data_IF_173891081397
#
_entry.id   IF_173891081397
#
_cell.length_a   1.000
_cell.length_b   1.000
_cell.length_c   1.000
_cell.angle_alpha   90.00
_cell.angle_beta   90.00
_cell.angle_gamma   90.00
#
_symmetry.space_group_name_H-M   'P 1'
#
loop_
_entity.id
_entity.type
_entity.pdbx_description
1 polymer ?
#
# COMPACT_ATOMS: atom_id res chain seq x y z
N UNK A 1 14.75 -24.66 -19.56
CA UNK A 1 15.57 -24.60 -18.41
C UNK A 1 14.77 -22.92 -18.27
N UNK A 2 13.55 -22.30 -19.15
CA UNK A 2 13.43 -20.64 -18.60
C UNK A 2 11.98 -20.74 -17.58
N UNK A 3 11.55 -21.26 -17.11
CA UNK A 3 10.18 -21.25 -16.44
C UNK A 3 10.73 -21.59 -14.75
N UNK A 4 11.66 -22.21 -14.56
CA UNK A 4 12.15 -21.99 -13.21
C UNK A 4 12.92 -20.55 -12.78
N UNK A 5 13.68 -20.30 -13.88
CA UNK A 5 14.06 -18.87 -13.53
C UNK A 5 12.94 -17.53 -13.57
N UNK A 6 12.23 -18.00 -14.42
CA UNK A 6 11.09 -17.04 -14.02
C UNK A 6 10.38 -17.09 -12.87
N UNK A 7 9.76 -18.06 -12.54
CA UNK A 7 8.90 -18.44 -11.23
C UNK A 7 9.60 -17.74 -9.95
N UNK A 8 11.35 -17.69 -9.92
CA UNK A 8 12.40 -17.16 -8.72
C UNK A 8 12.30 -15.74 -8.59
N UNK A 9 12.14 -15.29 -10.03
CA UNK A 9 12.40 -13.94 -10.52
C UNK A 9 10.85 -13.26 -9.81
N UNK A 10 9.87 -14.00 -10.27
CA UNK A 10 8.33 -13.45 -9.17
C UNK A 10 8.39 -13.34 -7.96
N UNK A 11 8.22 -14.81 -7.49
CA UNK A 11 8.52 -14.43 -5.87
C UNK A 11 9.43 -13.90 -5.33
N UNK A 12 10.60 -13.24 -5.99
CA UNK A 12 11.28 -12.34 -5.04
C UNK A 12 10.45 -10.68 -5.60
N UNK A 13 9.86 -10.96 -6.57
CA UNK A 13 9.38 -9.46 -6.58
C UNK A 13 7.48 -9.30 -5.64
N UNK A 14 7.23 -10.22 -5.42
CA UNK A 14 6.11 -10.41 -4.75
C UNK A 14 7.04 -10.07 -3.16
N UNK A 15 7.89 -10.82 -2.86
CA UNK A 15 8.08 -10.66 -1.35
C UNK A 15 8.65 -8.90 -1.33
N UNK A 16 9.52 -8.51 -2.28
CA UNK A 16 10.01 -7.14 -2.16
C UNK A 16 8.78 -6.23 -2.21
N UNK A 17 7.92 -6.62 -3.07
CA UNK A 17 6.39 -5.44 -2.63
C UNK A 17 6.18 -6.03 -1.73
N UNK A 18 5.93 -7.18 -0.66
CA UNK A 18 5.29 -7.19 0.45
C UNK A 18 5.95 -6.55 1.66
N UNK A 19 7.67 -6.43 1.54
CA UNK A 19 8.54 -5.84 2.32
C UNK A 19 7.92 -4.38 2.35
N UNK A 20 7.97 -3.66 1.05
CA UNK A 20 7.54 -2.77 1.01
C UNK A 20 6.30 -1.53 1.66
N UNK A 21 5.36 -2.59 1.41
CA UNK A 21 4.08 -2.43 1.91
C UNK A 21 4.02 -2.54 3.70
N UNK A 22 4.96 -3.05 4.13
CA UNK A 22 5.36 -3.45 5.30
C UNK A 22 5.95 -2.49 6.26
N UNK A 23 6.57 -2.12 5.08
CA UNK A 23 7.66 -0.75 6.07
C UNK A 23 6.78 0.28 5.52
N UNK A 24 6.15 0.60 4.38
CA UNK A 24 4.94 1.99 4.55
C UNK A 24 3.75 1.64 5.65
N UNK A 25 3.81 0.74 6.15
CA UNK A 25 2.79 0.68 7.26
C UNK A 25 3.16 0.87 8.52
N UNK A 26 4.34 0.39 8.87
CA UNK A 26 5.33 0.54 9.93
C UNK A 26 5.73 2.54 10.13
N UNK A 27 6.08 2.89 9.16
CA UNK A 27 6.07 4.37 8.75
C UNK A 27 4.70 5.27 9.38
N UNK A 28 4.10 4.83 8.74
CA UNK A 28 2.79 5.44 8.67
C UNK A 28 2.52 5.30 10.23
N UNK A 29 2.54 4.47 11.19
CA UNK A 29 2.15 4.27 12.17
C UNK A 29 3.56 5.05 13.18
N UNK A 30 4.52 5.02 12.65
CA UNK A 30 5.40 6.08 13.53
C UNK A 30 4.95 7.25 13.18
N UNK A 31 5.10 7.90 12.18
CA UNK A 31 4.91 9.22 12.21
C UNK A 31 3.12 9.89 12.84
N UNK A 32 2.47 8.80 12.60
CA UNK A 32 1.62 8.79 13.59
C UNK A 32 1.96 9.25 15.16
N UNK A 33 2.49 8.39 16.03
CA UNK A 33 2.99 8.13 16.81
C UNK A 33 3.94 9.38 17.31
N UNK A 34 4.55 9.31 16.72
CA UNK A 34 5.47 10.79 17.07
C UNK A 34 5.12 12.49 16.81
N UNK A 35 3.87 12.10 16.38
CA UNK A 35 3.17 13.36 16.01
C UNK A 35 2.55 13.54 17.61
N UNK A 36 3.28 14.17 18.71
CA UNK A 36 2.82 14.50 20.12
C UNK A 36 1.94 15.78 20.34
N UNK A 37 1.89 16.55 19.04
CA UNK A 37 0.93 17.78 19.30
C UNK A 37 -0.07 17.83 17.90
N UNK A 38 -0.04 16.49 17.31
CA UNK A 38 -1.50 16.35 16.18
C UNK A 38 -1.35 17.07 15.32
N UNK A 39 0.03 17.40 14.96
CA UNK A 39 0.07 17.85 13.31
C UNK A 39 0.74 17.31 12.63
N UNK A 40 0.36 15.38 12.59
CA UNK A 40 0.47 14.94 11.43
C UNK A 40 -0.47 15.00 10.51
N UNK A 41 0.12 15.75 9.54
CA UNK A 41 -0.56 16.42 7.91
C UNK A 41 -1.04 15.74 7.18
N UNK A 42 -2.24 15.82 6.38
CA UNK A 42 -2.86 15.41 4.81
C UNK A 42 -1.11 14.78 4.65
N UNK A 43 -0.58 16.52 4.01
CA UNK A 43 0.38 16.43 3.23
C UNK A 43 1.35 15.51 3.26
N UNK A 44 2.04 14.99 4.64
CA UNK A 44 3.18 14.08 5.43
C UNK A 44 2.32 12.88 5.04
N UNK A 45 1.37 12.32 5.21
CA UNK A 45 0.56 11.26 4.68
C UNK A 45 0.86 11.02 3.13
N UNK A 46 0.46 12.20 2.56
CA UNK A 46 0.62 12.07 1.14
C UNK A 46 2.14 12.09 -0.17
N UNK A 47 2.95 12.88 0.81
CA UNK A 47 4.29 12.72 0.45
C UNK A 47 4.64 11.16 0.15
N UNK A 48 4.73 10.74 1.82
CA UNK A 48 5.35 9.36 1.87
C UNK A 48 4.78 8.01 0.68
N UNK A 49 3.08 8.26 1.20
CA UNK A 49 2.30 7.13 0.38
C UNK A 49 2.51 7.43 -1.68
N UNK A 50 2.97 8.76 -2.19
CA UNK A 50 3.29 9.06 -2.99
C UNK A 50 4.90 8.43 -3.36
N UNK A 51 5.80 8.50 -2.43
CA UNK A 51 7.06 8.02 -2.90
C UNK A 51 7.49 6.53 -2.58
N UNK A 52 6.51 5.89 -1.99
CA UNK A 52 6.14 4.32 -2.33
C UNK A 52 6.11 4.18 -3.31
N UNK A 53 4.25 4.60 -3.63
CA UNK A 53 3.93 4.52 -5.66
C UNK A 53 5.08 4.49 -6.45
N UNK A 54 5.78 5.80 -6.29
CA UNK A 54 6.72 6.21 -7.26
C UNK A 54 8.31 5.17 -7.25
N UNK A 55 8.13 4.31 -5.89
CA UNK A 55 9.17 3.32 -5.76
C UNK A 55 8.95 1.59 -6.72
N UNK A 56 7.58 1.40 -6.23
CA UNK A 56 6.71 0.34 -7.10
C UNK A 56 6.67 0.65 -8.33
N UNK A 57 6.40 1.41 -9.14
CA UNK A 57 6.48 1.88 -10.29
C UNK A 57 8.30 1.85 -11.04
N UNK A 58 9.11 2.41 -9.62
CA UNK A 58 10.64 2.14 -10.29
C UNK A 58 11.21 0.61 -10.07
N UNK A 59 10.34 -0.60 -9.42
CA UNK A 59 10.41 -1.92 -9.66
C UNK A 59 9.99 -2.41 -10.88
N UNK A 60 8.64 -2.00 -11.72
CA UNK A 60 8.42 -2.46 -12.43
C UNK A 60 6.58 -2.87 -12.29
N UNK A 61 6.02 -2.67 -10.62
CA UNK A 61 5.02 -2.89 -10.83
C UNK A 61 3.87 -2.25 -10.92
N UNK A 62 3.03 -2.32 -11.49
CA UNK A 62 1.57 -1.60 -12.27
C UNK A 62 0.82 -1.15 -11.37
N UNK A 63 0.33 -0.55 -11.38
CA UNK A 63 -0.77 0.15 -10.25
C UNK A 63 -1.76 -0.56 -10.69
N UNK A 64 -2.53 -1.21 -9.86
CA UNK A 64 -3.33 -2.19 -10.15
C UNK A 64 -5.32 -1.21 -9.84
N UNK A 65 -5.78 -1.94 -11.21
CA UNK A 65 -7.09 -1.15 -10.68
C UNK A 65 -8.13 -0.96 -9.30
N UNK A 66 -8.80 -0.08 -8.60
CA UNK A 66 -9.46 -0.29 -7.68
C UNK A 66 -8.38 -0.50 -6.94
N UNK A 67 -7.30 -0.21 -6.56
CA UNK A 67 -6.53 -0.57 -5.60
C UNK A 67 -6.24 0.85 -5.00
N UNK A 68 -5.33 0.85 -3.69
CA UNK A 68 -5.72 1.80 -2.74
C UNK A 68 -4.58 2.88 -3.67
N UNK A 69 -4.04 2.63 -4.38
CA UNK A 69 -2.79 3.48 -5.30
C UNK A 69 -3.49 4.12 -6.19
N UNK A 70 -4.28 3.58 -6.89
CA UNK A 70 -5.12 4.39 -8.62
C UNK A 70 -6.09 5.19 -8.14
N UNK A 71 -6.80 4.91 -6.65
CA UNK A 71 -7.78 5.61 -5.63
C UNK A 71 -6.92 6.81 -5.16
N UNK A 72 -5.86 7.32 -4.72
CA UNK A 72 -4.83 7.96 -4.04
C UNK A 72 -4.37 9.18 -5.56
N UNK A 73 -3.61 8.52 -6.46
CA UNK A 73 -3.69 8.84 -7.76
C UNK A 73 -4.41 10.22 -8.28
N UNK A 74 -5.62 9.17 -8.08
CA UNK A 74 -7.06 10.15 -9.03
C UNK A 74 -7.32 11.65 -7.61
N UNK A 75 -7.68 10.80 -7.26
CA UNK A 75 -8.05 12.24 -5.64
C UNK A 75 -6.75 12.97 -5.95
N UNK A 76 -5.29 13.07 -5.97
CA UNK A 76 -4.01 14.00 -6.11
C UNK A 76 -4.23 14.56 -7.55
N UNK A 77 -4.46 14.18 -8.46
CA UNK A 77 -4.59 14.55 -9.99
C UNK A 77 -5.95 15.43 -9.75
N UNK A 78 -6.71 15.34 -9.09
CA UNK A 78 -7.96 16.00 -9.20
C UNK A 78 -8.02 17.51 -7.88
N UNK A 79 -7.19 17.42 -7.21
CA UNK A 79 -7.15 18.07 -6.20
C UNK A 79 -7.85 17.85 -4.68
N UNK A 80 -8.71 16.64 -4.83
CA UNK A 80 -9.32 16.65 -4.40
C UNK A 80 -9.16 15.97 -2.65
N UNK A 81 -8.91 17.04 -1.77
CA UNK A 81 -8.26 17.10 -0.64
C UNK A 81 -9.28 16.80 0.81
N UNK A 82 -10.55 16.22 0.34
CA UNK A 82 -11.65 15.78 0.76
C UNK A 82 -11.07 14.20 0.74
N UNK A 83 -11.13 13.41 -0.32
CA UNK A 83 -11.00 12.29 -0.32
C UNK A 83 -9.96 11.68 -0.15
N UNK A 84 -8.77 12.57 -0.11
CA UNK A 84 -7.26 12.31 0.23
C UNK A 84 -7.37 12.23 1.79
N UNK A 85 -8.03 13.50 2.43
CA UNK A 85 -7.73 13.04 3.80
C UNK A 85 -8.92 12.10 4.51
N UNK A 86 -9.66 11.36 3.82
CA UNK A 86 -10.81 10.47 3.40
C UNK A 86 -10.19 8.81 3.69
N UNK A 87 -9.32 8.71 2.74
CA UNK A 87 -8.46 7.50 2.74
C UNK A 87 -7.46 6.80 2.75
N UNK A 88 -6.80 8.31 3.81
CA UNK A 88 -5.75 8.53 5.06
C UNK A 88 -6.20 7.93 6.22
N UNK A 89 -8.19 8.14 6.71
CA UNK A 89 -8.61 8.11 8.00
C UNK A 89 -8.79 6.17 7.77
N UNK A 90 -9.18 6.16 6.53
CA UNK A 90 -9.65 4.89 6.45
C UNK A 90 -8.36 4.00 6.70
N UNK A 91 -7.35 4.27 6.11
CA UNK A 91 -6.28 3.46 5.87
C UNK A 91 -5.98 3.23 7.08
N UNK A 92 -5.71 4.10 8.09
CA UNK A 92 -4.80 4.79 9.66
C UNK A 92 -6.08 3.45 10.16
N UNK A 93 -6.96 3.89 10.46
CA UNK A 93 -7.99 3.21 11.28
C UNK A 93 -8.16 1.58 10.84
N UNK A 94 -7.46 1.24 10.18
CA UNK A 94 -7.41 -0.37 10.10
C UNK A 94 -6.01 -0.88 10.30
N UNK A 95 -4.92 -0.18 9.85
CA UNK A 95 -3.27 -0.30 10.40
C UNK A 95 -3.24 -0.43 11.80
N UNK A 96 -3.56 0.57 12.75
CA UNK A 96 -3.99 0.64 13.97
C UNK A 96 -4.56 -0.44 14.74
N UNK A 97 -5.35 -1.11 14.07
CA UNK A 97 -5.81 -2.40 14.76
C UNK A 97 -5.12 -3.59 14.29
N UNK A 98 -3.94 -3.39 13.87
CA UNK A 98 -3.54 -4.77 12.99
C UNK A 98 -1.80 -4.70 13.12
N UNK A 99 -1.08 -5.70 13.68
CA UNK A 99 0.40 -5.87 14.29
C UNK A 99 1.11 -7.33 13.55
N UNK A 100 1.94 -6.58 13.40
CA UNK A 100 2.89 -7.58 12.59
C UNK A 100 2.91 -8.10 11.30
N UNK A 101 2.54 -9.54 11.03
CA UNK A 101 2.57 -9.31 10.06
C UNK A 101 0.84 -9.76 9.17
N UNK A 102 0.29 -8.91 9.78
CA UNK A 102 -1.52 -9.03 9.58
C UNK A 102 -1.24 -7.37 9.21
N UNK A 103 -0.94 -6.30 9.40
CA UNK A 103 -0.47 -5.36 8.98
C UNK A 103 -0.37 -5.23 7.97
N UNK A 104 1.14 -5.76 7.33
CA UNK A 104 1.69 -5.91 6.32
C UNK A 104 1.10 -6.71 5.36
N UNK A 105 0.01 -7.63 5.79
CA UNK A 105 -0.60 -8.80 4.71
C UNK A 105 -1.50 -7.64 4.42
N UNK A 106 -2.89 -6.81 5.34
CA UNK A 106 -3.89 -6.00 4.80
C UNK A 106 -3.03 -4.96 3.94
N UNK A 107 -1.72 -4.21 4.35
CA UNK A 107 -1.27 -3.92 3.26
C UNK A 107 -0.74 -3.95 1.73
N UNK A 108 -0.42 -5.19 2.01
CA UNK A 108 -0.31 -5.82 0.86
C UNK A 108 -1.72 -5.99 -0.20
N UNK A 109 -3.20 -6.39 0.95
CA UNK A 109 -4.50 -6.82 -0.32
C UNK A 109 -4.68 -5.32 -0.84
N UNK A 110 -4.39 -4.23 0.21
CA UNK A 110 -5.04 -2.83 -0.42
C UNK A 110 -4.57 -2.83 -1.15
N UNK A 111 -3.02 -2.73 -1.90
CA UNK A 111 -2.78 -2.48 -2.77
C UNK A 111 -2.55 -2.98 -3.89
N UNK A 112 -3.12 -4.62 -3.75
CA UNK A 112 -2.93 -5.28 -4.91
C UNK A 112 -4.59 -6.43 -4.40
N UNK A 113 -5.84 -5.74 -4.62
CA UNK A 113 -7.00 -6.02 -4.26
C UNK A 113 -7.39 -7.67 -5.25
N UNK A 114 -7.15 -7.59 -6.38
CA UNK A 114 -7.28 -8.61 -6.88
C UNK A 114 -6.92 -9.75 -6.82
N UNK A 115 -5.76 -9.72 -6.36
CA UNK A 115 -5.08 -10.95 -5.56
C UNK A 115 -5.95 -11.30 -4.59
N UNK A 116 -6.31 -10.51 -3.91
CA UNK A 116 -7.19 -11.01 -2.38
C UNK A 116 -8.33 -11.31 -3.55
N UNK A 117 -9.12 -10.88 -4.36
CA UNK A 117 -10.20 -11.84 -4.40
C UNK A 117 -9.45 -12.98 -5.29
N UNK A 118 -8.80 -13.18 -6.21
CA UNK A 118 -8.12 -14.27 -6.81
C UNK A 118 -7.82 -15.31 -5.88
N UNK A 119 -7.49 -15.14 -4.34
CA UNK A 119 -7.08 -16.28 -3.50
C UNK A 119 -8.48 -16.57 -2.47
N UNK A 120 -9.50 -15.53 -2.34
CA UNK A 120 -10.67 -16.09 -2.10
C UNK A 120 -11.82 -16.51 -2.90
N UNK A 121 -11.26 -16.76 -3.78
CA UNK A 121 -12.36 -17.35 -5.22
C UNK A 121 -12.64 -18.93 -4.93
N UNK A 122 -12.85 -19.51 -4.64
CA UNK A 122 -13.28 -21.44 -4.24
C UNK A 122 -12.51 -21.62 -5.96
N UNK A 123 -12.03 -22.56 -6.28
CA UNK A 123 -11.88 -23.19 -7.32
C UNK A 123 -12.76 -23.77 -7.67
N UNK A 124 -13.16 -23.65 -9.08
CA UNK A 124 -14.21 -24.32 -9.48
C UNK A 124 -13.76 -25.72 -9.69
#
# INVERSE_FOLDING_TARGET
MGSAIEGVNIMQRIRDAHTLVGNLAEELIRMENEDKDGFWSDSDFFDLTWSFLASLKAMGFEIEPESFGEKLINAMNQDDVFQMSRFRFELMSNIRKLQGAKRSGYMFFVFWPQLHTALNAEPE
#
